data_IF_760164312851
#
_entry.id   IF_760164312851
#
_cell.length_a   1.000
_cell.length_b   1.000
_cell.length_c   1.000
_cell.angle_alpha   90.00
_cell.angle_beta   90.00
_cell.angle_gamma   90.00
#
_symmetry.space_group_name_H-M   'P 1'
#
loop_
_entity.id
_entity.type
_entity.pdbx_description
1 polymer ?
#
# COMPACT_ATOMS: atom_id res chain seq x y z
N UNK A 1 5.83 -32.10 14.83
CA UNK A 1 4.77 -31.69 14.34
C UNK A 1 4.80 -29.98 13.99
N UNK A 2 5.49 -29.86 12.90
CA UNK A 2 5.95 -28.47 12.56
C UNK A 2 4.63 -27.81 12.03
N UNK A 3 4.30 -26.25 12.71
CA UNK A 3 3.09 -25.39 12.14
C UNK A 3 3.07 -25.49 11.35
N UNK A 4 2.11 -25.43 10.08
CA UNK A 4 1.67 -25.12 8.66
C UNK A 4 2.31 -23.72 8.73
N UNK A 5 3.40 -23.40 7.84
CA UNK A 5 4.21 -21.76 7.12
C UNK A 5 2.71 -21.13 6.71
N UNK A 6 1.88 -20.46 7.02
CA UNK A 6 1.24 -19.35 6.44
C UNK A 6 1.70 -18.48 5.75
N UNK A 7 2.13 -18.66 4.59
CA UNK A 7 2.89 -17.91 4.05
C UNK A 7 2.31 -16.79 2.99
N UNK A 8 1.24 -16.60 4.28
CA UNK A 8 0.41 -15.34 3.93
C UNK A 8 1.49 -14.21 4.07
N UNK A 9 1.74 -13.37 2.57
CA UNK A 9 2.26 -12.21 3.66
C UNK A 9 1.54 -11.20 4.52
N UNK A 10 1.63 -11.07 5.56
CA UNK A 10 1.55 -10.32 6.64
C UNK A 10 1.19 -8.81 6.09
N UNK A 11 -0.39 -8.72 5.16
CA UNK A 11 -0.45 -7.17 5.10
C UNK A 11 -0.95 -7.16 6.69
N UNK A 12 0.12 -6.85 7.25
CA UNK A 12 -0.32 -6.61 8.79
C UNK A 12 -1.63 -5.55 9.67
N UNK A 13 -2.47 -6.10 10.37
CA UNK A 13 -2.71 -5.30 11.38
C UNK A 13 -2.55 -3.63 10.81
N UNK A 14 -4.38 -3.70 10.66
CA UNK A 14 -4.91 -2.45 9.26
C UNK A 14 -4.44 -0.76 9.74
N UNK A 15 -3.17 -0.90 11.31
CA UNK A 15 -3.27 0.09 12.05
C UNK A 15 -1.56 0.50 11.98
N UNK A 16 -0.90 -0.08 11.40
CA UNK A 16 0.47 0.25 11.46
C UNK A 16 0.61 2.32 11.26
N UNK A 17 1.61 2.38 12.20
CA UNK A 17 1.61 3.80 12.57
C UNK A 17 2.84 4.17 10.79
N UNK A 18 1.92 5.39 9.96
CA UNK A 18 2.38 5.70 9.10
C UNK A 18 1.90 5.27 7.56
N UNK A 19 0.98 4.17 8.01
CA UNK A 19 0.33 3.84 6.80
C UNK A 19 -0.96 4.41 6.50
N UNK A 20 -1.25 4.98 4.92
CA UNK A 20 -2.32 5.30 4.80
C UNK A 20 -2.82 4.22 3.81
N UNK A 21 -4.41 4.48 3.96
CA UNK A 21 -5.45 3.68 2.38
C UNK A 21 -5.38 4.57 1.71
N UNK A 22 -5.50 4.53 0.75
CA UNK A 22 -5.85 5.68 -0.43
C UNK A 22 -6.98 4.63 -1.87
N UNK A 23 -7.63 5.57 -1.47
CA UNK A 23 -9.43 4.63 -2.00
C UNK A 23 -9.15 5.64 -3.66
N UNK A 24 -10.00 5.48 -4.49
CA UNK A 24 -10.53 5.96 -5.81
C UNK A 24 -9.11 6.14 -6.62
N UNK A 25 -8.06 4.88 -6.79
CA UNK A 25 -6.97 5.43 -7.86
C UNK A 25 -7.81 5.06 -9.11
N UNK A 26 -7.41 5.35 -10.05
CA UNK A 26 -7.64 5.25 -11.41
C UNK A 26 -7.30 4.35 -12.06
N UNK A 27 -8.15 3.62 -13.27
CA UNK A 27 -7.66 2.35 -13.94
C UNK A 27 -6.20 2.29 -14.60
N UNK A 28 -5.71 3.51 -14.71
CA UNK A 28 -4.76 3.67 -15.14
C UNK A 28 -3.31 3.85 -14.48
N UNK A 29 -3.58 3.95 -13.20
CA UNK A 29 -2.60 4.73 -11.84
C UNK A 29 -1.35 3.23 -11.68
N UNK A 30 -0.46 3.80 -12.54
CA UNK A 30 1.12 2.78 -12.24
C UNK A 30 1.63 2.82 -11.13
N UNK A 31 2.21 1.64 -10.87
CA UNK A 31 3.14 1.94 -9.22
C UNK A 31 4.08 3.39 -9.09
N UNK A 32 4.17 3.27 -10.46
CA UNK A 32 5.66 4.85 -10.39
C UNK A 32 4.94 5.86 -10.21
N UNK A 33 3.75 5.64 -11.05
CA UNK A 33 2.96 7.67 -10.88
C UNK A 33 2.40 7.55 -9.35
N UNK A 34 1.92 6.25 -8.98
CA UNK A 34 1.63 5.99 -7.51
C UNK A 34 2.39 6.83 -6.25
N UNK A 35 3.77 6.06 -6.69
CA UNK A 35 4.30 6.51 -5.43
C UNK A 35 5.13 7.82 -5.49
N UNK A 36 5.67 7.97 -7.08
CA UNK A 36 5.93 9.36 -7.23
C UNK A 36 5.29 10.42 -6.57
N UNK A 37 3.96 10.11 -7.08
CA UNK A 37 3.06 11.27 -6.08
C UNK A 37 2.74 11.27 -4.81
N UNK A 38 2.65 10.12 -4.15
CA UNK A 38 3.10 10.09 -3.07
C UNK A 38 4.90 10.68 -1.79
N UNK A 39 5.81 10.20 -2.52
CA UNK A 39 7.16 11.02 -2.19
C UNK A 39 7.17 11.57 -1.78
N UNK A 40 6.74 12.68 -2.74
CA UNK A 40 6.54 14.59 -2.57
C UNK A 40 6.44 14.57 -1.05
N UNK A 41 5.38 13.86 -0.33
CA UNK A 41 4.85 14.38 0.89
C UNK A 41 6.09 13.52 1.93
N UNK A 42 6.54 12.64 2.42
CA UNK A 42 7.58 11.91 2.81
C UNK A 42 8.29 10.84 2.48
N UNK A 43 9.27 10.35 3.22
CA UNK A 43 9.39 9.07 2.32
C UNK A 43 9.31 7.91 2.67
N UNK A 44 8.84 7.31 1.67
CA UNK A 44 7.92 6.04 1.38
C UNK A 44 8.68 4.21 1.78
N UNK A 45 8.39 3.81 2.84
CA UNK A 45 9.06 2.70 3.33
C UNK A 45 8.15 1.55 2.69
N UNK A 46 6.62 1.62 2.46
CA UNK A 46 6.08 0.68 1.72
C UNK A 46 5.44 1.01 0.51
N UNK A 47 4.88 0.38 -0.40
CA UNK A 47 3.75 0.73 -0.91
C UNK A 47 3.12 -0.21 -1.74
N UNK A 48 2.14 -0.62 -2.01
CA UNK A 48 1.58 -1.40 -2.74
C UNK A 48 0.12 -0.78 -3.76
N UNK A 49 -0.03 -1.29 -4.67
CA UNK A 49 -1.23 -1.00 -5.43
C UNK A 49 -2.20 -2.19 -5.62
N UNK A 50 -3.43 -2.44 -5.27
CA UNK A 50 -4.58 -3.59 -5.21
C UNK A 50 -4.75 -3.93 -6.54
N UNK A 51 -4.07 -5.07 -7.08
CA UNK A 51 -4.64 -5.27 -8.38
C UNK A 51 -5.04 -6.53 -8.44
N UNK A 52 -6.05 -6.78 -9.23
CA UNK A 52 -7.25 -8.07 -9.38
C UNK A 52 -6.26 -8.82 -10.41
N UNK A 53 -6.07 -10.17 -9.80
CA UNK A 53 -4.75 -11.57 -9.75
C UNK A 53 -5.84 -11.88 -11.46
N UNK A 54 -7.05 -11.85 -11.69
CA UNK A 54 -7.47 -12.32 -13.20
C UNK A 54 -7.73 -11.33 -13.78
N UNK A 55 -8.05 -10.16 -13.24
CA UNK A 55 -8.70 -8.97 -14.72
C UNK A 55 -7.59 -8.02 -14.65
N UNK A 56 -6.16 -8.41 -14.72
CA UNK A 56 -5.01 -6.95 -14.56
C UNK A 56 -5.34 -5.92 -14.00
N UNK A 57 -6.90 -5.81 -13.67
CA UNK A 57 -7.27 -4.19 -13.42
C UNK A 57 -7.00 -3.77 -11.53
N UNK A 58 -6.35 -2.26 -11.99
CA UNK A 58 -5.95 -2.10 -10.58
C UNK A 58 -7.71 -2.56 -9.51
N UNK A 59 -7.64 -2.71 -8.38
CA UNK A 59 -9.19 -2.46 -7.54
C UNK A 59 -9.38 -1.50 -7.12
N UNK A 60 -9.06 -0.34 -7.81
CA UNK A 60 -9.05 1.60 -7.27
C UNK A 60 -8.75 1.53 -6.04
N UNK A 61 -7.49 0.55 -5.16
CA UNK A 61 -6.85 0.97 -4.38
C UNK A 61 -5.34 0.49 -3.64
N UNK A 62 -4.80 1.14 -3.16
CA UNK A 62 -3.46 0.76 -2.79
C UNK A 62 -3.23 1.58 -1.49
N UNK A 63 -2.14 0.84 -0.47
CA UNK A 63 -1.66 2.06 0.48
C UNK A 63 -0.31 1.89 0.37
N UNK A 64 0.16 3.26 1.31
CA UNK A 64 1.39 3.73 1.08
C UNK A 64 1.78 3.75 2.69
N UNK A 65 2.74 3.18 3.37
CA UNK A 65 3.33 3.74 4.37
C UNK A 65 4.74 4.06 4.47
N UNK A 66 4.74 5.31 5.17
CA UNK A 66 6.03 6.55 5.23
C UNK A 66 6.66 6.16 6.94
N UNK A 67 7.81 6.74 6.28
CA UNK A 67 9.24 6.36 7.46
C UNK A 67 8.31 7.24 8.89
N UNK A 68 8.27 8.59 8.70
CA UNK A 68 7.77 9.09 9.55
C UNK A 68 6.41 8.91 9.65
N UNK A 69 5.34 8.64 10.94
CA UNK A 69 4.06 8.65 11.35
C UNK A 69 3.38 9.94 11.32
N UNK A 70 4.33 10.78 11.41
CA UNK A 70 3.55 12.38 11.66
C UNK A 70 3.31 12.93 10.19
N UNK A 71 3.72 12.50 8.81
CA UNK A 71 2.92 12.98 7.59
C UNK A 71 2.01 12.55 7.54
N UNK A 72 1.50 11.54 8.38
CA UNK A 72 -0.25 10.70 7.90
C UNK A 72 -0.91 11.77 8.85
N UNK A 73 -0.60 12.50 10.09
CA UNK A 73 -0.93 13.37 10.86
C UNK A 73 -0.96 14.51 10.89
N UNK A 74 -2.43 15.36 10.16
CA UNK A 74 -2.63 16.35 10.26
C UNK A 74 -4.16 16.84 10.30
#
# INVERSE_FOLDING_TARGET
MGSRRNDNPHYGDGASPGKIFIGGLAKDTTYETFVSYFEKYGKITDSVIMKDRHAHRPRGFGFITYEDPSVVTR
#
